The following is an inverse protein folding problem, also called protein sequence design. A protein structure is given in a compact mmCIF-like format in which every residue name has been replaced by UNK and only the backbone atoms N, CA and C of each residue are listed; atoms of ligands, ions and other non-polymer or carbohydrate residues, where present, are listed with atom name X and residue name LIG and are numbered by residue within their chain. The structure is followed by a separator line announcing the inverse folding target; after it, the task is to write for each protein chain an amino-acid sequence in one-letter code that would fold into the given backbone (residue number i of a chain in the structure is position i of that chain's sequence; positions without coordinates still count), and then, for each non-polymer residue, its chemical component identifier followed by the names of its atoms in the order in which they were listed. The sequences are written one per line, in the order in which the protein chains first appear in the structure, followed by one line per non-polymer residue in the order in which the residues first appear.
data_IF_643232504630
#
_entry.id   IF_643232504630
#
_cell.length_a   1.000
_cell.length_b   1.000
_cell.length_c   1.000
_cell.angle_alpha   90.00
_cell.angle_beta   90.00
_cell.angle_gamma   90.00
#
_symmetry.space_group_name_H-M   'P 1'
#
loop_
_entity.id
_entity.type
_entity.pdbx_description
1 polymer ?
#
# COMPACT_ATOMS: atom_id res chain seq x y z
N UNK A 1 -10.39 17.11 -22.83
CA UNK A 1 -10.84 15.80 -22.42
C UNK A 1 -11.80 16.01 -21.06
N UNK A 2 -12.58 14.86 -20.89
CA UNK A 2 -13.66 14.81 -19.60
C UNK A 2 -13.00 14.73 -17.76
N UNK A 3 -12.96 15.29 -17.07
CA UNK A 3 -12.09 15.42 -16.06
C UNK A 3 -12.57 14.28 -14.88
N UNK A 4 -13.32 13.66 -14.78
CA UNK A 4 -13.52 13.24 -13.44
C UNK A 4 -15.01 11.56 -14.28
N UNK A 5 -14.72 11.05 -13.90
CA UNK A 5 -16.29 9.99 -14.11
C UNK A 5 -18.11 10.51 -13.68
N UNK A 6 -17.20 11.71 -12.59
CA UNK A 6 -18.40 12.37 -11.70
C UNK A 6 -19.21 12.81 -13.54
N UNK A 7 -18.28 13.95 -13.99
CA UNK A 7 -18.46 14.82 -15.24
C UNK A 7 -18.96 13.86 -16.60
N UNK A 8 -17.97 12.36 -16.47
CA UNK A 8 -18.51 11.66 -17.13
C UNK A 8 -20.25 11.13 -17.51
N UNK A 9 -20.72 11.04 -16.12
CA UNK A 9 -21.85 10.45 -16.38
C UNK A 9 -22.84 11.66 -16.39
N UNK A 10 -22.65 12.92 -16.00
CA UNK A 10 -23.54 14.20 -15.74
C UNK A 10 -23.52 14.56 -17.59
N UNK A 11 -22.60 14.48 -18.40
CA UNK A 11 -22.61 14.23 -19.63
C UNK A 11 -23.75 13.58 -20.03
N UNK A 12 -23.17 12.29 -19.93
CA UNK A 12 -23.83 11.29 -20.45
C UNK A 12 -25.49 11.12 -20.08
N UNK A 13 -25.96 11.96 -19.09
CA UNK A 13 -27.86 12.40 -18.41
C UNK A 13 -28.14 13.14 -19.77
N UNK A 14 -27.09 13.85 -19.90
CA UNK A 14 -27.64 15.60 -20.79
C UNK A 14 -27.21 15.52 -22.55
N UNK A 15 -25.79 15.18 -22.94
CA UNK A 15 -25.50 15.16 -24.15
C UNK A 15 -26.15 13.14 -25.28
N UNK A 16 -26.97 13.42 -25.86
CA UNK A 16 -27.73 12.71 -26.84
C UNK A 16 -26.42 11.93 -27.68
N UNK A 17 -25.48 12.33 -27.94
CA UNK A 17 -24.30 11.99 -28.96
C UNK A 17 -23.50 10.78 -27.99
N UNK A 18 -23.25 10.98 -26.77
CA UNK A 18 -22.72 9.89 -25.46
C UNK A 18 -23.51 8.69 -25.58
N UNK A 19 -25.31 8.97 -24.97
CA UNK A 19 -26.03 7.86 -24.79
C UNK A 19 -25.85 7.25 -26.31
N UNK A 20 -25.73 7.86 -27.53
CA UNK A 20 -26.32 6.73 -28.83
C UNK A 20 -24.89 6.08 -28.74
N UNK A 21 -23.78 6.88 -28.32
CA UNK A 21 -22.58 5.86 -28.61
C UNK A 21 -22.53 4.25 -27.61
N UNK A 22 -23.29 4.99 -26.25
CA UNK A 22 -23.16 4.05 -25.37
C UNK A 22 -24.42 3.08 -25.51
N UNK A 23 -25.00 2.90 -26.45
CA UNK A 23 -26.27 1.92 -26.04
C UNK A 23 -27.68 2.35 -25.49
N UNK A 24 -27.55 3.65 -25.12
CA UNK A 24 -28.37 3.55 -24.10
C UNK A 24 -29.54 5.37 -24.53
N UNK A 25 -30.94 4.18 -24.26
CA UNK A 25 -32.46 4.73 -24.66
C UNK A 25 -32.50 5.83 -24.37
N UNK A 26 -33.32 6.81 -24.98
CA UNK A 26 -33.50 8.13 -24.33
C UNK A 26 -34.40 8.08 -22.87
N UNK A 27 -34.97 7.05 -22.19
CA UNK A 27 -35.57 6.82 -21.19
C UNK A 27 -34.80 5.77 -20.42
N UNK A 28 -33.51 5.24 -20.81
CA UNK A 28 -32.62 4.88 -20.01
C UNK A 28 -32.38 5.39 -18.78
N UNK A 29 -32.31 4.54 -17.59
CA UNK A 29 -31.04 5.64 -16.48
C UNK A 29 -29.90 5.31 -16.17
N UNK A 30 -29.26 6.40 -16.23
CA UNK A 30 -27.85 5.87 -16.64
C UNK A 30 -26.83 5.55 -15.12
N UNK A 31 -26.28 4.61 -15.16
CA UNK A 31 -25.92 4.45 -13.80
C UNK A 31 -24.99 5.27 -12.69
N UNK A 32 -25.10 5.66 -11.88
CA UNK A 32 -24.63 6.29 -10.57
C UNK A 32 -22.95 5.66 -11.41
N UNK A 33 -22.35 6.98 -10.73
CA UNK A 33 -21.10 7.27 -10.80
C UNK A 33 -19.96 6.02 -9.91
N UNK A 34 -20.50 5.78 -8.99
CA UNK A 34 -19.99 4.88 -7.91
C UNK A 34 -20.23 3.07 -8.86
N UNK A 35 -21.03 2.61 -9.60
CA UNK A 35 -21.44 1.79 -10.23
C UNK A 35 -19.94 1.11 -10.93
N UNK A 36 -19.42 2.19 -11.61
CA UNK A 36 -18.38 2.18 -12.64
C UNK A 36 -17.49 1.36 -11.42
N UNK A 37 -16.69 2.00 -10.26
CA UNK A 37 -16.26 1.50 -8.93
C UNK A 37 -15.70 0.03 -8.47
N UNK A 38 -16.99 0.04 -8.02
CA UNK A 38 -17.78 -1.47 -7.92
C UNK A 38 -17.59 -2.47 -9.08
N UNK A 39 -17.65 -2.26 -10.63
CA UNK A 39 -17.71 -3.02 -11.54
C UNK A 39 -16.34 -3.34 -11.95
N UNK A 40 -14.92 -2.08 -11.67
CA UNK A 40 -13.99 -2.36 -11.69
C UNK A 40 -13.10 -3.23 -10.66
N UNK A 41 -13.97 -2.82 -9.42
CA UNK A 41 -13.76 -4.18 -8.28
C UNK A 41 -14.03 -5.63 -9.28
N UNK A 42 -15.03 -5.53 -9.14
CA UNK A 42 -15.78 -6.59 -9.33
C UNK A 42 -14.94 -7.56 -10.32
N UNK A 43 -14.66 -6.62 -11.90
CA UNK A 43 -14.27 -7.56 -12.98
C UNK A 43 -12.65 -7.96 -13.09
N UNK A 44 -12.14 -7.24 -11.49
CA UNK A 44 -10.79 -7.23 -12.21
C UNK A 44 -10.05 -8.41 -10.10
N UNK A 45 -11.26 -8.32 -9.30
CA UNK A 45 -10.69 -8.99 -8.15
C UNK A 45 -9.81 -10.25 -8.41
N UNK A 46 -10.19 -10.95 -9.09
CA UNK A 46 -9.33 -12.07 -9.10
C UNK A 46 -8.17 -12.08 -10.42
N UNK A 47 -7.76 -11.03 -10.67
CA UNK A 47 -6.88 -10.59 -11.81
C UNK A 47 -5.34 -10.52 -11.36
N UNK A 48 -4.04 -10.63 -11.41
CA UNK A 48 -3.52 -9.45 -11.09
C UNK A 48 -2.79 -8.57 -12.17
N UNK A 49 -3.60 -8.10 -12.99
CA UNK A 49 -3.64 -7.59 -14.17
C UNK A 49 -2.73 -5.82 -13.92
N UNK A 50 -3.28 -5.35 -12.14
CA UNK A 50 -2.65 -4.02 -11.17
C UNK A 50 -1.22 -4.33 -11.13
N UNK A 51 -1.14 -5.80 -10.92
CA UNK A 51 0.19 -6.07 -10.41
C UNK A 51 1.71 -6.25 -11.66
N UNK A 52 0.85 -6.78 -12.81
CA UNK A 52 1.46 -6.67 -13.73
C UNK A 52 2.03 -5.46 -14.54
N UNK A 53 0.92 -4.79 -14.76
CA UNK A 53 1.31 -3.49 -14.99
C UNK A 53 2.08 -2.73 -14.46
N UNK A 54 2.26 -2.42 -12.97
CA UNK A 54 2.69 -2.12 -11.79
C UNK A 54 4.38 -2.73 -12.12
N UNK A 55 4.68 -3.73 -12.12
CA UNK A 55 5.80 -4.85 -12.77
C UNK A 55 6.04 -3.63 -13.67
N UNK A 56 5.90 -4.08 -14.69
CA UNK A 56 5.91 -3.37 -16.07
C UNK A 56 6.40 -2.17 -16.01
N UNK A 57 5.73 -1.08 -15.55
CA UNK A 57 6.38 -0.03 -15.02
C UNK A 57 7.38 0.11 -14.87
N UNK A 58 7.72 -0.53 -13.18
CA UNK A 58 8.57 -0.63 -12.55
C UNK A 58 10.18 -0.82 -13.21
N UNK A 59 10.07 -2.15 -14.04
CA UNK A 59 10.56 -2.43 -15.23
C UNK A 59 11.36 -1.47 -16.33
N UNK A 60 10.59 -0.94 -16.93
CA UNK A 60 10.69 0.53 -17.69
C UNK A 60 11.64 1.69 -16.65
N UNK A 61 11.02 1.80 -15.30
CA UNK A 61 11.64 2.46 -14.51
C UNK A 61 13.67 2.53 -14.43
N UNK A 62 13.18 0.82 -13.55
CA UNK A 62 14.26 0.09 -13.67
C UNK A 62 15.89 0.02 -15.35
N UNK A 63 15.28 0.15 -16.21
CA UNK A 63 15.68 -0.03 -17.47
C UNK A 63 16.32 1.18 -17.53
N UNK A 64 15.53 2.53 -17.20
CA UNK A 64 16.31 3.98 -17.12
C UNK A 64 16.95 4.33 -16.21
N UNK A 65 17.48 3.66 -15.48
CA UNK A 65 18.56 3.81 -14.46
C UNK A 65 17.65 5.02 -13.63
N UNK A 66 15.85 4.91 -13.42
CA UNK A 66 15.89 6.23 -12.43
C UNK A 66 15.14 5.42 -10.91
N UNK A 67 15.67 4.24 -10.85
CA UNK A 67 15.15 3.60 -9.55
C UNK A 67 16.42 3.33 -8.97
N UNK A 68 16.59 4.15 -7.87
CA UNK A 68 17.81 3.47 -6.88
C UNK A 68 17.21 3.02 -5.66
N UNK A 69 18.19 1.29 -5.12
CA UNK A 69 17.63 0.70 -4.51
C UNK A 69 18.11 0.72 -3.23
N UNK A 70 19.01 1.82 -2.93
CA UNK A 70 19.40 2.10 -1.86
C UNK A 70 18.69 2.73 -1.05
N UNK A 71 17.44 3.79 -1.28
CA UNK A 71 16.84 3.90 0.21
C UNK A 71 15.45 3.49 -0.32
N UNK A 72 14.60 2.40 0.21
CA UNK A 72 13.37 1.67 0.13
C UNK A 72 12.25 2.91 1.30
N UNK A 73 11.53 3.43 0.60
CA UNK A 73 10.44 4.65 1.51
C UNK A 73 9.03 3.96 1.24
N UNK A 74 9.32 3.55 2.72
CA UNK A 74 8.07 2.93 2.84
C UNK A 74 6.94 3.90 3.41
N UNK A 75 5.84 4.58 2.91
CA UNK A 75 4.59 5.27 3.36
C UNK A 75 3.84 4.10 4.03
N UNK A 76 4.20 4.33 5.67
CA UNK A 76 2.65 2.78 5.77
C UNK A 76 1.49 4.02 5.99
N UNK A 77 0.34 4.10 5.53
CA UNK A 77 -0.70 4.80 5.39
C UNK A 77 -1.43 3.37 6.46
N UNK A 78 -2.06 3.99 7.20
CA UNK A 78 -3.17 2.83 8.28
C UNK A 78 -4.38 2.74 7.92
N UNK A 79 -4.48 1.47 7.51
CA UNK A 79 -5.29 0.94 7.18
C UNK A 79 -6.60 0.69 8.27
N UNK A 80 -7.83 0.76 8.35
CA UNK A 80 -8.17 -0.04 9.27
C UNK A 80 -8.48 -1.15 9.03
N UNK A 81 -8.35 -2.03 9.97
CA UNK A 81 -8.73 -3.90 9.26
C UNK A 81 -10.08 -3.90 10.29
N UNK A 82 -10.83 -4.41 9.42
CA UNK A 82 -12.35 -4.91 10.27
C UNK A 82 -12.30 -6.22 11.22
N UNK A 83 -11.42 -5.85 11.96
CA UNK A 83 -10.76 -6.88 13.36
C UNK A 83 -11.74 -6.55 14.80
N UNK A 84 -11.94 -7.45 15.24
CA UNK A 84 -12.68 -7.19 16.45
C UNK A 84 -11.42 -7.10 17.60
N UNK A 85 -10.79 -6.27 18.13
CA UNK A 85 -10.53 -6.40 19.39
C UNK A 85 -10.37 -7.54 20.30
N UNK A 86 -10.98 -8.25 20.55
CA UNK A 86 -11.94 -9.01 21.37
C UNK A 86 -11.66 -10.68 21.34
N UNK A 87 -11.64 -10.55 19.56
CA UNK A 87 -11.49 -12.33 19.31
C UNK A 87 -10.05 -11.86 18.44
N UNK A 88 -9.19 -12.78 19.38
CA UNK A 88 -7.49 -13.11 18.97
C UNK A 88 -7.05 -14.05 19.61
N UNK A 89 -6.09 -15.05 18.41
CA UNK A 89 -5.13 -16.10 19.29
C UNK A 89 -4.00 -15.36 19.79
N UNK A 90 -3.12 -15.82 20.68
CA UNK A 90 -1.85 -15.67 20.89
C UNK A 90 -0.66 -16.50 20.31
N UNK A 91 0.09 -15.88 19.61
CA UNK A 91 1.05 -16.48 19.02
C UNK A 91 2.70 -15.78 19.37
N UNK A 92 3.23 -16.73 19.66
CA UNK A 92 4.94 -16.69 19.97
C UNK A 92 5.40 -16.25 19.07
N UNK A 93 6.08 -15.53 18.59
CA UNK A 93 6.75 -14.95 17.36
C UNK A 93 7.91 -14.54 17.96
N UNK A 94 8.97 -15.19 16.86
CA UNK A 94 10.47 -15.11 17.08
C UNK A 94 10.74 -13.86 16.59
N UNK A 95 11.64 -12.62 17.37
CA UNK A 95 11.99 -11.06 16.59
C UNK A 95 12.96 -11.33 16.20
N UNK A 96 12.84 -11.70 14.65
CA UNK A 96 13.98 -11.40 13.95
C UNK A 96 15.01 -9.87 14.45
N UNK A 97 16.66 -10.16 14.21
CA UNK A 97 17.08 -9.39 14.33
C UNK A 97 17.56 -7.64 13.35
N UNK A 98 17.23 -6.45 13.43
CA UNK A 98 17.00 -5.73 12.75
C UNK A 98 17.92 -5.97 11.80
N UNK A 99 18.70 -6.15 10.91
CA UNK A 99 19.72 -6.13 10.18
C UNK A 99 20.19 -4.51 9.77
N UNK A 100 18.96 -3.59 9.39
CA UNK A 100 18.79 -2.55 9.38
C UNK A 100 19.12 -1.29 10.12
N UNK A 101 18.76 -1.73 11.51
CA UNK A 101 19.05 -1.11 12.33
C UNK A 101 20.21 -0.74 12.85
N UNK A 102 21.19 -2.10 12.62
CA UNK A 102 22.86 -1.82 11.92
C UNK A 102 23.16 -0.80 11.45
N UNK A 103 23.01 -0.99 10.71
CA UNK A 103 23.36 -0.31 9.34
C UNK A 103 23.22 1.30 9.99
N UNK A 104 22.05 1.56 9.84
CA UNK A 104 21.85 3.02 10.54
C UNK A 104 22.35 3.79 11.50
N UNK A 105 22.91 2.61 12.64
CA UNK A 105 23.55 2.81 14.14
C UNK A 105 25.22 3.09 13.39
N UNK A 106 25.85 2.36 12.51
CA UNK A 106 26.68 2.60 11.69
C UNK A 106 26.91 3.92 11.23
N UNK A 107 25.96 4.09 9.93
CA UNK A 107 26.48 5.66 9.98
C UNK A 107 26.08 6.66 10.50
N UNK A 108 25.00 6.71 11.63
CA UNK A 108 24.94 7.66 12.24
C UNK A 108 26.57 7.73 13.45
N UNK A 109 27.03 6.91 13.62
CA UNK A 109 28.18 6.80 14.60
C UNK A 109 29.24 7.32 13.58
N UNK A 110 29.46 6.97 12.17
CA UNK A 110 30.41 7.75 11.23
C UNK A 110 30.22 9.50 11.03
N UNK A 111 28.48 9.70 11.44
CA UNK A 111 28.32 11.16 11.33
C UNK A 111 28.55 11.94 12.13
N UNK A 112 28.82 11.40 13.62
CA UNK A 112 29.03 12.02 15.06
C UNK A 112 30.67 12.03 15.21
N UNK A 113 31.21 10.84 14.44
CA UNK A 113 32.89 10.94 14.55
C UNK A 113 33.14 12.10 13.79
N UNK A 114 32.92 12.42 12.25
CA UNK A 114 33.16 14.11 11.37
C UNK A 114 32.69 15.13 12.10
N UNK A 115 31.46 15.32 13.42
CA UNK A 115 31.42 16.25 14.25
C UNK A 115 32.27 16.04 15.70
N UNK A 116 32.80 15.42 15.86
CA UNK A 116 33.41 15.33 17.02
C UNK A 116 33.25 14.74 17.90
N UNK A 117 31.79 13.77 17.91
CA UNK A 117 31.30 13.28 19.02
C UNK A 117 31.14 12.29 19.27
N UNK A 118 31.31 11.41 20.49
CA UNK A 118 31.65 10.61 21.07
C UNK A 118 30.12 9.42 20.11
N UNK A 119 30.94 8.40 19.79
CA UNK A 119 29.90 7.34 19.18
C UNK A 119 28.65 6.58 20.14
N UNK A 120 27.82 6.40 19.80
CA UNK A 120 26.79 5.39 20.54
C UNK A 120 27.43 4.44 21.26
N UNK A 121 27.49 4.03 22.28
CA UNK A 121 27.49 2.72 22.82
C UNK A 121 26.85 1.81 22.11
N UNK A 122 27.83 0.60 21.81
CA UNK A 122 26.84 -0.82 21.12
C UNK A 122 26.05 -1.36 22.00
N UNK A 123 24.74 -0.91 21.45
CA UNK A 123 23.80 -1.56 21.86
C UNK A 123 24.18 -2.66 21.96
N UNK A 124 23.60 -3.83 23.05
CA UNK A 124 23.68 -5.03 23.87
C UNK A 124 22.44 -5.44 23.12
N UNK A 125 23.27 -6.36 22.10
CA UNK A 125 22.58 -7.47 21.39
C UNK A 125 21.79 -8.18 22.28
N UNK A 126 20.29 -7.86 22.30
CA UNK A 126 19.11 -8.39 22.65
C UNK A 126 18.80 -9.76 22.18
N UNK A 127 19.50 -10.51 23.14
CA UNK A 127 19.00 -12.09 22.37
C UNK A 127 17.79 -12.12 22.21
N UNK A 128 17.76 -13.38 21.42
CA UNK A 128 16.93 -13.24 20.40
C UNK A 128 15.33 -13.52 21.58
N UNK A 129 14.10 -12.56 21.26
CA UNK A 129 13.51 -12.18 22.13
C UNK A 129 12.27 -12.75 21.67
N UNK A 130 11.43 -13.95 22.20
CA UNK A 130 10.47 -14.19 21.85
C UNK A 130 9.37 -13.42 22.81
N UNK A 131 8.42 -12.60 21.68
CA UNK A 131 7.28 -11.94 21.72
C UNK A 131 6.48 -12.86 21.49
N UNK A 132 5.40 -12.47 22.59
CA UNK A 132 3.67 -13.16 22.38
C UNK A 132 2.71 -11.60 21.80
N UNK A 133 2.21 -11.64 20.70
CA UNK A 133 1.89 -11.05 20.00
C UNK A 133 0.08 -11.83 20.01
N UNK A 134 -0.64 -10.62 19.69
CA UNK A 134 -1.88 -10.94 19.59
C UNK A 134 -2.46 -10.97 18.25
N UNK A 135 -2.91 -12.00 17.21
CA UNK A 135 -3.40 -12.06 16.21
C UNK A 135 -5.06 -12.42 16.10
N UNK A 136 -5.00 -12.00 15.17
CA UNK A 136 -6.65 -11.42 14.68
C UNK A 136 -7.39 -12.49 14.30
N UNK A 137 -8.35 -13.26 14.79
CA UNK A 137 -8.78 -14.23 14.06
C UNK A 137 -9.64 -13.71 12.67
N UNK A 138 -9.95 -12.60 12.53
CA UNK A 138 -10.48 -12.09 11.09
C UNK A 138 -9.54 -11.71 10.16
N UNK A 139 -8.57 -10.88 10.74
CA UNK A 139 -7.49 -10.37 9.87
C UNK A 139 -5.77 -10.61 10.29
N UNK A 140 -5.18 -12.19 10.29
CA UNK A 140 -3.66 -11.89 10.47
C UNK A 140 -3.03 -11.10 10.65
N UNK A 141 -2.86 -10.65 9.67
CA UNK A 141 -1.89 -9.29 9.36
C UNK A 141 -2.53 -8.12 10.25
N UNK A 142 -3.52 -7.80 10.56
CA UNK A 142 -3.95 -6.76 11.20
C UNK A 142 -3.06 -6.45 12.56
N UNK A 143 -2.25 -5.06 12.86
CA UNK A 143 -1.57 -4.89 13.50
C UNK A 143 -2.23 -4.45 14.86
N UNK A 144 -2.02 -4.43 15.87
CA UNK A 144 -2.64 -3.73 17.62
C UNK A 144 -1.64 -2.86 17.93
N UNK A 145 -2.24 -1.75 17.71
CA UNK A 145 -1.83 -0.77 18.44
C UNK A 145 -2.27 -0.39 19.46
#
# INVERSE_FOLDING_TARGET
GIRSMRQTIKEIETNMAYRWFLGFGFYTEVPHFSTFGKNYERRFHDTDVFEDIFYHILKEIMEKGLLSADHIFLDSTHVKASANKRKYNKKVVHKETRAYEEKLQLELNLDREEHGKKPFPPEKLEKEEWKEIKESTTDPESGYY
#
